data_IF_094665215840
#
_entry.id   IF_094665215840
#
_cell.length_a   1.000
_cell.length_b   1.000
_cell.length_c   1.000
_cell.angle_alpha   90.00
_cell.angle_beta   90.00
_cell.angle_gamma   90.00
#
_symmetry.space_group_name_H-M   'P 1'
#
loop_
_entity.id
_entity.type
_entity.pdbx_description
1 polymer ?
#
# COMPACT_ATOMS: atom_id res chain seq x y z
N UNK A 1 1.07 -26.78 5.08
CA UNK A 1 1.14 -26.11 3.99
C UNK A 1 2.17 -25.43 4.29
N UNK A 2 3.32 -24.79 3.56
CA UNK A 2 4.35 -24.04 3.86
C UNK A 2 3.50 -23.21 4.06
N UNK A 3 3.76 -22.03 5.15
CA UNK A 3 3.71 -20.77 5.64
C UNK A 3 3.22 -19.68 4.33
N UNK A 4 2.09 -19.51 3.60
CA UNK A 4 1.81 -18.72 2.42
C UNK A 4 2.65 -17.24 3.07
N UNK A 5 3.56 -16.44 2.70
CA UNK A 5 4.01 -15.22 3.30
C UNK A 5 2.61 -14.20 2.86
N UNK A 6 2.68 -13.04 4.20
CA UNK A 6 1.73 -12.31 4.11
C UNK A 6 1.94 -11.37 2.87
N UNK A 7 0.95 -10.87 2.07
CA UNK A 7 0.49 -9.71 0.40
C UNK A 7 0.35 -9.05 1.38
N UNK A 8 1.04 -7.48 1.54
CA UNK A 8 0.64 -6.25 1.71
C UNK A 8 1.17 -5.02 0.35
N UNK A 9 -0.23 -4.68 0.12
CA UNK A 9 -0.06 -3.69 -0.78
C UNK A 9 -0.09 -1.85 0.02
N UNK A 10 1.10 -1.18 -0.30
CA UNK A 10 1.38 -0.17 0.07
C UNK A 10 1.10 0.60 -0.60
N UNK A 11 -0.18 1.80 -1.09
CA UNK A 11 -0.82 2.54 -1.51
C UNK A 11 -0.80 3.96 -1.35
N UNK A 12 -0.19 4.93 -2.37
CA UNK A 12 -0.34 6.60 -2.20
C UNK A 12 -1.66 6.85 -3.26
N UNK A 13 -2.99 7.27 -2.53
CA UNK A 13 -3.47 7.79 -3.53
C UNK A 13 -3.70 9.15 -3.79
N UNK A 14 -4.08 10.00 -4.77
CA UNK A 14 -4.50 11.37 -5.21
C UNK A 14 -3.16 12.01 -5.69
N UNK A 15 -2.65 13.00 -5.55
CA UNK A 15 -1.80 14.03 -5.63
C UNK A 15 -0.55 14.26 -5.09
N UNK A 16 -0.57 13.32 -3.80
CA UNK A 16 0.23 12.92 -2.97
C UNK A 16 1.90 12.72 -3.34
N UNK A 17 2.98 13.71 -2.90
CA UNK A 17 3.90 13.33 -3.58
C UNK A 17 5.30 12.59 -2.67
N UNK A 18 4.64 13.21 -1.67
CA UNK A 18 5.65 12.58 -0.68
C UNK A 18 5.86 10.79 -0.10
N UNK A 19 6.53 10.16 -1.05
CA UNK A 19 6.65 9.00 -0.97
C UNK A 19 7.55 8.31 0.00
N UNK A 20 9.08 9.02 0.27
CA UNK A 20 9.51 8.62 1.38
C UNK A 20 9.13 7.57 2.37
N UNK A 21 8.00 7.97 3.17
CA UNK A 21 7.55 7.09 4.38
C UNK A 21 6.69 5.54 3.55
N UNK A 22 6.50 5.63 2.39
CA UNK A 22 5.81 4.77 1.83
C UNK A 22 6.78 3.67 1.43
N UNK A 23 7.65 4.04 0.44
CA UNK A 23 9.33 3.21 0.69
C UNK A 23 9.45 2.82 1.74
N UNK A 24 9.99 3.65 2.56
CA UNK A 24 10.48 2.65 3.91
C UNK A 24 9.54 1.78 4.53
N UNK A 25 8.78 1.72 4.71
CA UNK A 25 7.61 0.87 5.05
C UNK A 25 7.59 -0.06 4.24
N UNK A 26 7.74 0.06 2.89
CA UNK A 26 7.81 -0.97 1.51
C UNK A 26 8.80 -2.05 2.33
N UNK A 27 10.03 -1.21 2.20
CA UNK A 27 11.69 -1.66 2.57
C UNK A 27 11.60 -2.83 3.83
N UNK A 28 11.10 -1.90 4.68
CA UNK A 28 10.74 -2.66 6.30
C UNK A 28 10.05 -3.75 6.11
N UNK A 29 9.02 -4.10 5.36
CA UNK A 29 8.29 -4.99 5.34
C UNK A 29 8.34 -6.45 4.71
N UNK A 30 9.59 -5.68 3.21
CA UNK A 30 10.09 -6.53 2.41
C UNK A 30 11.40 -7.76 3.74
N UNK A 31 11.91 -6.53 4.42
CA UNK A 31 12.83 -7.57 5.03
C UNK A 31 12.33 -8.14 6.12
N UNK A 32 11.27 -7.75 6.41
CA UNK A 32 10.94 -8.61 7.37
C UNK A 32 10.08 -10.07 7.12
N UNK A 33 10.25 -10.61 5.48
CA UNK A 33 9.97 -11.83 4.92
C UNK A 33 8.19 -11.10 4.54
N UNK A 34 7.98 -10.19 4.25
CA UNK A 34 6.30 -10.18 3.47
C UNK A 34 6.72 -9.88 2.00
N UNK A 35 5.73 -10.17 1.66
CA UNK A 35 5.26 -10.14 -0.32
C UNK A 35 4.69 -8.72 -0.21
N UNK A 36 5.45 -7.42 -0.57
CA UNK A 36 5.01 -6.37 -0.57
C UNK A 36 4.53 -5.79 -2.34
N UNK A 37 3.37 -5.23 -2.58
CA UNK A 37 3.16 -5.00 -3.72
C UNK A 37 3.01 -3.01 -3.49
N UNK A 38 4.16 -2.47 -4.06
CA UNK A 38 4.26 -0.92 -4.32
C UNK A 38 3.80 -0.68 -5.82
N UNK A 39 2.48 -0.16 -6.02
CA UNK A 39 1.91 0.45 -7.21
C UNK A 39 2.89 1.88 -7.91
N UNK A 40 3.68 2.69 -6.96
CA UNK A 40 4.32 3.71 -7.14
C UNK A 40 2.94 5.02 -6.76
N UNK A 41 3.10 6.14 -6.66
CA UNK A 41 2.31 7.30 -6.92
C UNK A 41 1.13 7.82 -7.80
N UNK A 42 0.52 8.22 -7.30
CA UNK A 42 -0.45 9.21 -7.86
C UNK A 42 -1.85 7.84 -8.18
N UNK A 43 -1.98 6.61 -7.13
CA UNK A 43 -3.24 5.53 -8.11
C UNK A 43 -4.54 6.24 -7.69
N UNK A 44 -5.35 6.18 -7.91
CA UNK A 44 -6.86 6.58 -7.82
C UNK A 44 -7.10 5.50 -7.09
N UNK A 45 -8.67 5.70 -6.06
CA UNK A 45 -8.73 4.73 -5.20
C UNK A 45 -9.77 3.66 -6.38
N UNK A 46 -10.08 3.67 -7.07
CA UNK A 46 -10.61 2.29 -7.82
C UNK A 46 -9.15 1.19 -8.50
N UNK A 47 -8.39 2.33 -8.55
CA UNK A 47 -6.98 1.13 -9.45
C UNK A 47 -6.31 0.75 -7.92
N UNK A 48 -6.38 1.34 -6.87
CA UNK A 48 -5.68 -0.12 -5.84
C UNK A 48 -6.72 -0.57 -5.30
N UNK A 49 -8.03 -1.01 -4.73
CA UNK A 49 -9.17 -1.34 -4.76
C UNK A 49 -8.57 -2.77 -5.92
N UNK A 50 -8.92 -2.29 -6.82
CA UNK A 50 -8.40 -3.56 -8.20
C UNK A 50 -7.68 -4.43 -8.08
N UNK A 51 -6.10 -3.50 -7.61
CA UNK A 51 -4.91 -3.65 -7.42
C UNK A 51 -4.92 -5.00 -6.63
N UNK A 52 -5.82 -4.45 -5.33
CA UNK A 52 -5.80 -5.51 -4.20
C UNK A 52 -6.75 -6.35 -4.21
N UNK A 53 -7.64 -6.65 -5.00
CA UNK A 53 -8.08 -7.80 -5.47
C UNK A 53 -7.40 -8.99 -6.81
N UNK A 54 -7.07 -8.16 -7.51
CA UNK A 54 -6.09 -8.64 -8.42
C UNK A 54 -4.75 -9.65 -7.69
N UNK A 55 -4.18 -8.63 -6.76
CA UNK A 55 -3.28 -9.19 -6.44
C UNK A 55 -3.38 -9.93 -4.86
N UNK A 56 -4.25 -10.16 -4.95
CA UNK A 56 -4.82 -11.24 -3.48
C UNK A 56 -4.12 -10.57 -2.29
N UNK A 57 -4.20 -9.68 -1.58
CA UNK A 57 -3.26 -9.34 -0.40
C UNK A 57 -4.21 -9.23 0.36
N UNK A 58 -3.67 -9.65 1.46
CA UNK A 58 -3.99 -9.88 2.90
C UNK A 58 -4.29 -8.62 3.75
N UNK A 59 -2.93 -7.17 3.35
CA UNK A 59 -3.02 -6.09 3.83
C UNK A 59 -2.97 -5.04 3.37
N UNK A 60 -3.77 -4.07 3.52
CA UNK A 60 -4.11 -2.77 2.37
C UNK A 60 -2.95 -1.70 3.21
N UNK A 61 -1.79 -1.23 2.90
CA UNK A 61 -1.54 0.15 3.74
C UNK A 61 -1.67 1.55 2.89
N UNK A 62 -2.12 2.62 3.48
CA UNK A 62 -1.83 3.79 2.88
C UNK A 62 -1.44 4.58 3.39
N UNK A 63 -0.95 5.46 2.72
CA UNK A 63 0.36 6.71 2.84
C UNK A 63 -0.24 8.10 2.48
N UNK A 64 -0.93 9.05 3.55
CA UNK A 64 -1.71 10.09 2.88
C UNK A 64 -0.70 11.35 3.88
N UNK A 65 0.06 12.43 3.10
CA UNK A 65 0.18 13.72 3.78
C UNK A 65 -0.72 14.84 3.20
N UNK A 66 -1.33 14.27 2.09
CA UNK A 66 -2.05 15.61 1.29
C UNK A 66 -3.17 16.25 2.24
N UNK A 67 -3.29 15.65 3.94
CA UNK A 67 -4.56 15.85 4.70
C UNK A 67 -6.07 15.67 3.93
N UNK A 68 -6.00 15.36 2.95
CA UNK A 68 -7.40 14.95 2.25
C UNK A 68 -8.25 13.97 2.65
N UNK A 69 -7.78 13.07 3.24
CA UNK A 69 -8.21 12.12 3.95
C UNK A 69 -9.91 12.53 4.59
N UNK A 70 -11.02 11.34 4.41
CA UNK A 70 -11.89 11.90 4.76
C UNK A 70 -11.88 12.00 6.83
N UNK A 71 -12.69 12.36 7.25
CA UNK A 71 -12.44 12.16 8.68
C UNK A 71 -13.07 11.30 8.99
N UNK A 72 -12.56 9.99 10.31
CA UNK A 72 -12.57 8.90 10.62
C UNK A 72 -14.17 9.25 11.77
N UNK A 73 -15.24 8.95 11.95
CA UNK A 73 -15.86 9.39 12.84
C UNK A 73 -16.09 8.55 13.98
#
# INVERSE_FOLDING_TARGET
>A
MPNKPIRVLIAKPGLDGHDRGARLVTLALRDAGFEVIYPGLHQTVPKIVETALQEDVDVIGLSILSGAHLPIA
#
